data_IF_636015216552
#
_entry.id   IF_636015216552
#
_cell.length_a   1.000
_cell.length_b   1.000
_cell.length_c   1.000
_cell.angle_alpha   90.00
_cell.angle_beta   90.00
_cell.angle_gamma   90.00
#
_symmetry.space_group_name_H-M   'P 1'
#
loop_
_entity.id
_entity.type
_entity.pdbx_description
1 polymer ?
#
# COMPACT_ATOMS: atom_id res chain seq x y z
N UNK A 1 8.23 27.50 -9.29
CA UNK A 1 8.51 26.22 -8.49
C UNK A 1 6.77 25.22 -7.93
N UNK A 2 6.77 24.12 -8.78
CA UNK A 2 6.03 23.45 -8.81
C UNK A 2 5.72 22.99 -7.24
N UNK A 3 4.33 23.49 -6.95
CA UNK A 3 3.71 22.85 -5.65
C UNK A 3 3.57 22.16 -4.95
N UNK A 4 4.17 20.90 -4.02
CA UNK A 4 4.15 19.99 -3.63
C UNK A 4 3.37 19.17 -4.05
N UNK A 5 2.21 19.26 -4.27
CA UNK A 5 0.89 18.71 -4.46
C UNK A 5 1.02 18.42 -6.37
N UNK A 6 1.60 19.16 -6.95
CA UNK A 6 2.16 18.83 -8.19
C UNK A 6 3.24 17.41 -8.69
N UNK A 7 4.19 16.86 -7.59
CA UNK A 7 4.63 16.01 -7.98
C UNK A 7 4.85 14.85 -7.74
N UNK A 8 3.27 14.48 -6.45
CA UNK A 8 3.06 13.07 -6.55
C UNK A 8 1.74 13.12 -7.29
N UNK A 9 1.12 13.59 -7.79
CA UNK A 9 0.37 13.73 -9.04
C UNK A 9 0.68 13.23 -10.54
N UNK A 10 2.33 13.95 -10.72
CA UNK A 10 2.75 13.66 -11.85
C UNK A 10 3.15 12.27 -11.65
N UNK A 11 4.04 11.66 -10.83
CA UNK A 11 3.92 10.52 -10.38
C UNK A 11 2.57 9.02 -10.52
N UNK A 12 1.47 9.34 -10.23
CA UNK A 12 0.74 9.10 -10.03
C UNK A 12 0.13 8.79 -11.67
N UNK A 13 -0.03 10.34 -12.32
CA UNK A 13 -0.25 10.34 -14.09
C UNK A 13 0.55 9.16 -14.71
N UNK A 14 1.86 9.15 -13.71
CA UNK A 14 3.09 8.43 -14.65
C UNK A 14 2.45 7.09 -14.73
N UNK A 15 2.69 6.41 -13.22
CA UNK A 15 2.00 5.29 -12.97
C UNK A 15 0.52 5.07 -13.68
N UNK A 16 -0.17 5.21 -13.88
CA UNK A 16 -1.56 5.59 -14.42
C UNK A 16 -1.26 4.93 -15.78
N UNK A 17 -0.56 6.04 -17.08
CA UNK A 17 -0.31 5.81 -17.75
C UNK A 17 0.93 4.21 -18.32
N UNK A 18 1.80 3.91 -17.56
CA UNK A 18 3.19 2.89 -17.60
C UNK A 18 1.71 1.95 -17.11
N UNK A 19 0.59 1.69 -16.51
CA UNK A 19 -0.23 0.71 -16.28
C UNK A 19 -1.29 0.24 -17.48
N UNK A 20 -2.02 1.75 -18.05
CA UNK A 20 -2.87 1.93 -19.19
C UNK A 20 -2.10 1.00 -20.54
N UNK A 21 -0.83 1.80 -20.42
CA UNK A 21 0.09 1.45 -21.93
C UNK A 21 0.45 -0.42 -21.66
N UNK A 22 0.55 -0.98 -20.12
CA UNK A 22 1.46 -2.00 -19.98
C UNK A 22 2.84 -1.46 -19.85
N UNK A 23 3.22 -2.38 -19.65
CA UNK A 23 5.20 -2.92 -19.41
C UNK A 23 5.57 -2.91 -20.91
N UNK A 24 5.34 -2.13 -21.84
CA UNK A 24 6.27 -2.39 -23.00
C UNK A 24 7.64 -2.03 -22.60
N UNK A 25 8.06 -2.37 -21.84
CA UNK A 25 9.34 -2.65 -21.79
C UNK A 25 10.33 -3.54 -22.18
N UNK A 26 10.72 -3.41 -23.32
CA UNK A 26 12.19 -4.51 -23.77
C UNK A 26 13.05 -4.70 -22.35
N UNK A 27 14.26 -5.47 -23.07
CA UNK A 27 15.14 -6.07 -21.68
C UNK A 27 15.30 -5.03 -21.08
N UNK A 28 15.02 -4.29 -20.00
CA UNK A 28 14.98 -3.51 -18.98
C UNK A 28 14.42 -3.64 -17.58
N UNK A 29 14.81 -2.30 -16.68
CA UNK A 29 13.73 -2.04 -15.59
C UNK A 29 12.75 -0.77 -16.05
N UNK A 30 11.10 -1.36 -16.18
CA UNK A 30 10.01 -0.45 -16.48
C UNK A 30 9.80 0.91 -15.94
N UNK A 31 9.56 1.82 -16.38
CA UNK A 31 9.13 2.97 -15.91
C UNK A 31 8.19 2.66 -14.50
N UNK A 32 7.43 1.85 -14.76
CA UNK A 32 6.96 1.50 -13.64
C UNK A 32 7.85 1.20 -12.38
N UNK A 33 8.92 0.23 -12.24
CA UNK A 33 9.52 -0.17 -11.15
C UNK A 33 10.58 1.11 -10.66
N UNK A 34 10.76 1.93 -11.61
CA UNK A 34 11.33 3.18 -11.11
C UNK A 34 10.84 4.10 -10.38
N UNK A 35 9.40 3.97 -10.47
CA UNK A 35 8.73 4.77 -9.60
C UNK A 35 8.35 4.43 -7.86
N UNK A 36 8.90 5.60 -7.23
CA UNK A 36 9.01 4.99 -5.60
C UNK A 36 7.42 4.84 -5.43
N UNK A 37 7.63 3.31 -4.26
CA UNK A 37 6.37 2.40 -3.98
C UNK A 37 6.36 2.43 -2.04
N UNK A 38 4.90 2.11 -1.78
CA UNK A 38 5.25 1.59 -0.32
C UNK A 38 4.42 0.94 -0.51
N UNK A 39 5.14 -0.49 -0.30
CA UNK A 39 4.38 -2.17 -0.12
C UNK A 39 3.89 -2.46 1.50
N UNK A 40 2.80 -2.95 2.12
CA UNK A 40 2.51 -3.10 3.23
C UNK A 40 2.37 -4.24 3.41
N UNK A 41 3.44 -5.04 4.05
CA UNK A 41 3.81 -6.30 4.38
C UNK A 41 3.45 -6.70 5.91
N UNK A 42 2.89 -7.96 6.09
CA UNK A 42 2.20 -8.43 7.15
C UNK A 42 1.66 -9.74 7.53
N UNK A 43 2.28 -10.61 8.40
CA UNK A 43 1.02 -11.88 8.73
C UNK A 43 0.03 -11.95 8.66
N UNK A 44 -0.99 -12.60 8.30
CA UNK A 44 -2.39 -13.04 8.30
C UNK A 44 -2.68 -12.33 9.69
N UNK A 45 -3.78 -11.18 9.53
CA UNK A 45 -4.55 -10.81 10.36
C UNK A 45 -3.48 -9.79 11.90
N UNK A 46 -2.56 -9.24 10.77
CA UNK A 46 -1.55 -8.57 11.68
C UNK A 46 -2.39 -6.94 11.65
N UNK A 47 -3.29 -6.71 10.89
CA UNK A 47 -4.00 -5.72 11.12
C UNK A 47 -3.79 -4.53 9.63
N UNK A 48 -3.82 -5.46 8.30
CA UNK A 48 -2.57 -4.63 6.93
C UNK A 48 -4.22 -3.53 7.14
N UNK A 49 -5.32 -4.04 6.57
CA UNK A 49 -6.26 -3.73 5.79
C UNK A 49 -6.53 -2.81 6.75
N UNK A 50 -6.87 -2.98 8.04
CA UNK A 50 -7.46 -1.73 8.99
C UNK A 50 -6.63 -0.39 9.45
N UNK A 51 -4.94 -0.60 8.88
CA UNK A 51 -4.65 0.43 9.04
C UNK A 51 -4.46 1.03 7.80
N UNK A 52 -4.51 0.70 6.72
CA UNK A 52 -5.02 1.31 5.06
C UNK A 52 -6.30 2.14 4.86
N UNK A 53 -7.12 0.98 5.86
CA UNK A 53 -8.49 2.41 6.19
C UNK A 53 -8.28 3.35 6.89
N UNK A 54 -7.71 3.14 8.03
CA UNK A 54 -7.56 4.19 8.95
C UNK A 54 -6.72 5.17 8.14
N UNK A 55 -5.96 4.80 7.42
CA UNK A 55 -5.00 5.99 6.29
C UNK A 55 -5.91 6.58 5.73
N UNK A 56 -6.70 5.87 4.85
CA UNK A 56 -7.76 6.70 3.81
C UNK A 56 -9.17 7.46 4.81
N UNK A 57 -9.12 6.59 5.91
CA UNK A 57 -10.45 7.72 6.24
C UNK A 57 -11.91 6.90 5.88
N UNK A 58 -11.37 5.90 5.68
CA UNK A 58 -12.55 4.91 4.77
C UNK A 58 -12.89 3.36 4.76
N UNK A 59 -13.84 2.77 5.30
CA UNK A 59 -14.23 0.91 4.93
C UNK A 59 -14.41 1.03 3.14
N UNK A 60 -13.42 0.40 2.98
CA UNK A 60 -13.36 -0.10 1.61
C UNK A 60 -12.99 -1.72 1.21
N UNK A 61 -12.23 -2.03 2.02
CA UNK A 61 -11.13 -3.46 2.18
C UNK A 61 -12.37 -4.58 1.96
N UNK A 62 -12.39 -5.83 1.49
CA UNK A 62 -12.88 -6.96 2.03
C UNK A 62 -12.52 -7.19 3.47
N UNK A 63 -12.98 -7.44 4.68
CA UNK A 63 -13.27 -8.22 5.72
C UNK A 63 -14.09 -9.76 5.76
N UNK A 64 -12.84 -10.43 6.17
CA UNK A 64 -13.68 -12.22 6.15
C UNK A 64 -12.34 -12.99 7.24
N UNK A 65 -12.79 -14.18 7.21
CA UNK A 65 -11.70 -14.93 8.03
C UNK A 65 -11.38 -15.73 6.53
N UNK A 66 -9.65 -15.99 7.18
CA UNK A 66 -8.92 -16.75 5.83
C UNK A 66 -8.11 -15.57 5.29
N UNK A 67 -7.52 -15.58 3.93
CA UNK A 67 -6.89 -15.06 3.33
C UNK A 67 -7.72 -13.76 2.15
N UNK A 68 -7.57 -13.07 2.61
CA UNK A 68 -8.97 -12.11 2.55
C UNK A 68 -8.15 -11.26 1.30
N UNK A 69 -7.26 -10.72 1.43
CA UNK A 69 -6.18 -10.24 0.20
C UNK A 69 -5.54 -11.21 -0.93
N UNK A 70 -6.31 -11.59 -1.69
CA UNK A 70 -6.20 -12.51 -2.54
C UNK A 70 -5.06 -12.31 -4.03
N UNK A 71 -5.17 -10.91 -4.35
CA UNK A 71 -5.06 -10.51 -5.30
C UNK A 71 -4.06 -8.84 -4.38
N UNK A 72 -3.09 -8.35 -4.92
CA UNK A 72 -2.09 -7.47 -4.65
C UNK A 72 -3.10 -6.47 -4.80
N UNK A 73 -3.30 -5.08 -4.00
CA UNK A 73 -4.27 -4.36 -4.46
C UNK A 73 -3.24 -2.53 -4.63
N UNK A 74 -3.26 -2.16 -5.97
CA UNK A 74 -2.63 -1.22 -5.94
C UNK A 74 -3.51 0.28 -6.14
N UNK A 75 -3.51 0.45 -4.39
CA UNK A 75 -4.34 1.82 -4.23
C UNK A 75 -3.35 3.13 -4.48
N UNK A 76 -4.06 3.81 -5.41
CA UNK A 76 -3.65 5.20 -5.09
C UNK A 76 -4.59 6.56 -4.63
N UNK A 77 -4.37 7.11 -3.95
CA UNK A 77 -4.70 8.31 -3.26
C UNK A 77 -4.29 9.57 -3.95
N UNK A 78 -5.67 10.15 -4.30
CA UNK A 78 -5.46 11.69 -5.28
C UNK A 78 -6.11 12.83 -3.88
N UNK A 79 -5.50 13.36 -3.18
CA UNK A 79 -6.31 14.76 -2.37
C UNK A 79 -6.77 15.72 -3.83
N UNK A 80 -7.90 15.68 -3.40
CA UNK A 80 -8.59 17.05 -4.25
C UNK A 80 -8.92 17.95 -2.93
N UNK A 81 -9.44 19.43 -3.87
CA UNK A 81 -9.98 20.56 -2.86
C UNK A 81 -10.98 20.47 -2.08
N UNK A 82 -10.68 20.83 -0.97
CA UNK A 82 -12.47 20.77 0.30
C UNK A 82 -13.42 21.25 -0.43
N UNK A 83 -14.64 20.50 0.06
CA UNK A 83 -15.21 20.41 -0.32
C UNK A 83 -15.83 19.99 -1.72
N UNK A 84 -15.47 18.89 -2.18
CA UNK A 84 -15.30 18.10 -3.55
C UNK A 84 -15.79 16.87 -3.05
N UNK A 85 -16.49 15.65 -3.71
CA UNK A 85 -17.67 14.69 -3.61
C UNK A 85 -16.02 13.82 -3.41
N UNK A 86 -16.14 12.77 -2.75
CA UNK A 86 -15.09 12.05 -2.98
C UNK A 86 -15.52 10.90 -3.75
N UNK A 87 -14.77 10.31 -4.06
CA UNK A 87 -15.12 9.24 -5.62
C UNK A 87 -13.73 8.03 -5.50
N UNK A 88 -14.51 7.22 -5.54
CA UNK A 88 -13.47 6.08 -6.51
C UNK A 88 -13.28 5.73 -7.83
N UNK A 89 -12.68 5.15 -8.34
CA UNK A 89 -12.18 4.87 -9.85
C UNK A 89 -11.29 3.54 -9.94
N UNK A 90 -11.67 2.37 -10.16
CA UNK A 90 -11.11 0.97 -10.91
C UNK A 90 -10.42 1.38 -12.19
N UNK A 91 -9.24 1.25 -12.44
CA UNK A 91 -8.65 0.46 -13.64
C UNK A 91 -9.55 -0.18 -14.84
N UNK A 92 -10.09 -1.38 -14.51
CA UNK A 92 -11.21 -2.31 -15.29
C UNK A 92 -12.65 -1.57 -15.24
N UNK A 93 -12.72 -0.75 -14.72
CA UNK A 93 -13.93 -0.02 -14.58
C UNK A 93 -14.41 1.52 -14.75
N UNK A 94 -13.17 2.38 -15.57
CA UNK A 94 -12.99 3.42 -15.83
C UNK A 94 -14.07 4.25 -16.09
N UNK A 95 -14.87 3.67 -16.94
CA UNK A 95 -15.99 4.81 -17.19
C UNK A 95 -17.36 4.53 -15.83
N UNK A 96 -16.89 4.19 -14.74
CA UNK A 96 -17.71 4.21 -13.68
C UNK A 96 -16.95 4.71 -11.74
N UNK A 97 -17.71 5.70 -11.42
CA UNK A 97 -17.27 6.07 -10.49
C UNK A 97 -18.30 6.04 -9.42
N UNK A 98 -17.21 5.37 -8.33
CA UNK A 98 -17.80 4.91 -6.87
C UNK A 98 -17.73 5.45 -5.93
N UNK A 99 -19.28 6.42 -5.70
CA UNK A 99 -19.14 6.94 -4.12
C UNK A 99 -19.38 6.60 -2.86
N UNK A 100 -20.52 5.53 -3.20
CA UNK A 100 -20.20 4.27 -2.02
C UNK A 100 -18.88 3.64 -1.70
N UNK A 101 -18.54 3.34 -0.38
CA UNK A 101 -17.16 2.87 -0.24
C UNK A 101 -17.79 1.31 0.04
N UNK A 102 -18.93 1.08 0.26
CA UNK A 102 -19.40 -0.12 0.51
C UNK A 102 -19.40 -0.78 -1.27
N UNK A 103 -19.93 -0.42 -2.08
CA UNK A 103 -19.88 -0.51 -3.06
C UNK A 103 -18.50 -0.90 -3.94
N UNK A 104 -17.26 0.11 -3.45
CA UNK A 104 -16.03 -0.46 -4.01
C UNK A 104 -15.38 -1.36 -3.37
N UNK A 105 -16.02 -2.03 -1.79
CA UNK A 105 -15.84 -3.09 -1.08
C UNK A 105 -16.00 -4.34 -1.69
N UNK A 106 -17.17 -4.45 -2.26
CA UNK A 106 -17.93 -5.60 -3.26
C UNK A 106 -17.46 -5.48 -4.47
N UNK A 107 -16.87 -4.45 -5.35
CA UNK A 107 -16.15 -4.49 -6.20
C UNK A 107 -14.71 -5.45 -6.77
N UNK A 108 -14.35 -4.40 -5.37
CA UNK A 108 -12.87 -5.86 -4.96
C UNK A 108 -13.02 -6.74 -4.50
N UNK A 109 -14.23 -7.25 -4.00
CA UNK A 109 -14.43 -8.99 -3.98
C UNK A 109 -15.00 -9.81 -5.22
N UNK A 110 -15.53 -8.36 -5.64
CA UNK A 110 -16.33 -9.65 -7.24
C UNK A 110 -14.99 -10.27 -8.28
N UNK A 111 -14.26 -8.72 -8.18
CA UNK A 111 -13.19 -8.16 -9.10
C UNK A 111 -11.87 -9.92 -8.35
N UNK A 112 -12.00 -9.98 -7.61
CA UNK A 112 -11.25 -10.81 -6.75
C UNK A 112 -11.55 -12.47 -7.14
N UNK A 113 -13.36 -12.33 -6.83
CA UNK A 113 -13.37 -13.96 -7.24
C UNK A 113 -13.41 -14.05 -9.10
N UNK A 114 -13.61 -13.15 -9.83
CA UNK A 114 -13.71 -13.46 -11.46
C UNK A 114 -12.71 -13.92 -11.34
N UNK A 115 -11.26 -13.91 -11.10
CA UNK A 115 -9.99 -14.53 -11.59
C UNK A 115 -9.45 -15.84 -10.57
N UNK A 116 -9.43 -15.34 -9.20
CA UNK A 116 -9.49 -16.74 -8.77
C UNK A 116 -10.26 -17.56 -8.58
N UNK A 117 -11.77 -17.40 -8.95
CA UNK A 117 -12.40 -18.71 -9.13
C UNK A 117 -13.25 -18.34 -7.31
N UNK A 118 -14.12 -18.76 -6.78
CA UNK A 118 -14.47 -19.15 -5.36
C UNK A 118 -13.49 -20.23 -4.86
N UNK A 119 -12.77 -20.61 -5.15
CA UNK A 119 -11.45 -21.32 -4.87
C UNK A 119 -10.49 -20.30 -3.57
N UNK A 120 -9.91 -20.97 -3.03
CA UNK A 120 -9.12 -20.12 -1.95
C UNK A 120 -7.71 -19.35 -2.57
N UNK A 121 -7.48 -19.85 -3.60
CA UNK A 121 -6.57 -19.48 -4.81
C UNK A 121 -6.38 -17.88 -5.04
N UNK A 122 -5.00 -17.36 -5.08
CA UNK A 122 -4.28 -15.98 -5.28
C UNK A 122 -3.87 -15.92 -6.83
N UNK A 123 -3.64 -14.64 -6.95
CA UNK A 123 -3.48 -13.88 -8.34
C UNK A 123 -2.47 -13.07 -7.91
N UNK A 124 -0.90 -12.91 -9.16
CA UNK A 124 -0.41 -11.84 -9.22
C UNK A 124 -0.56 -10.44 -9.74
N UNK A 125 -2.10 -11.27 -10.83
CA UNK A 125 -2.71 -9.99 -11.76
C UNK A 125 -3.17 -8.70 -10.29
N UNK A 126 -2.74 -7.43 -10.03
CA UNK A 126 -3.26 -6.58 -9.45
C UNK A 126 -4.71 -6.30 -9.83
N UNK A 127 -5.13 -5.35 -8.80
CA UNK A 127 -6.40 -4.34 -8.77
C UNK A 127 -5.88 -3.00 -8.43
N UNK A 128 -6.45 -1.99 -9.32
CA UNK A 128 -6.42 -0.66 -9.48
C UNK A 128 -7.20 -0.25 -8.89
N UNK A 129 -7.04 0.50 -7.83
CA UNK A 129 -7.92 1.92 -7.32
C UNK A 129 -7.26 2.97 -6.85
N UNK A 130 -8.37 4.09 -7.13
CA UNK A 130 -7.88 5.66 -7.25
C UNK A 130 -9.19 5.97 -6.58
N UNK A 131 -8.59 6.46 -5.51
CA UNK A 131 -9.47 6.99 -4.39
C UNK A 131 -9.40 8.62 -4.79
N UNK A 132 -10.01 9.57 -4.76
CA UNK A 132 -10.06 11.04 -4.30
C UNK A 132 -10.46 11.55 -3.57
N UNK A 133 -9.89 12.32 -2.60
CA UNK A 133 -10.87 12.65 -1.39
C UNK A 133 -10.15 14.29 -1.07
N UNK A 134 -10.60 15.11 -0.34
CA UNK A 134 -10.17 16.10 0.27
C UNK A 134 -8.68 16.17 1.46
N UNK A 135 -9.53 14.35 2.67
CA UNK A 135 -9.25 14.10 3.52
C UNK A 135 -7.65 13.16 3.34
N UNK A 136 -7.85 12.55 2.21
CA UNK A 136 -6.21 12.50 2.03
C UNK A 136 -5.28 12.75 1.76
N UNK A 137 -3.63 12.18 1.82
CA UNK A 137 -2.23 12.93 1.52
C UNK A 137 -2.43 11.79 -0.49
N UNK A 138 -1.50 13.13 -1.18
CA UNK A 138 -1.25 12.11 -2.47
C UNK A 138 -0.41 10.80 -1.64
N UNK A 139 -0.58 9.50 -2.06
CA UNK A 139 -0.08 8.55 -1.84
C UNK A 139 -0.05 7.55 -2.53
N UNK A 140 0.84 6.22 -2.88
CA UNK A 140 0.46 5.08 -4.00
C UNK A 140 1.28 3.92 -2.79
N UNK A 141 0.13 3.54 -2.29
CA UNK A 141 0.27 2.15 -1.27
C UNK A 141 -0.31 0.89 -1.95
N UNK A 142 0.73 -0.52 -1.94
CA UNK A 142 0.28 -1.55 -2.53
C UNK A 142 -0.18 -2.48 -1.49
N UNK A 143 -1.35 -3.16 -0.95
CA UNK A 143 -1.46 -4.08 -0.33
C UNK A 143 -1.15 -5.37 -0.81
N UNK A 144 -0.60 -6.28 0.05
CA UNK A 144 -0.84 -7.39 -0.18
C UNK A 144 -0.39 -8.47 0.42
N UNK A 145 -0.87 -9.66 -0.24
CA UNK A 145 -1.79 -10.69 1.24
C UNK A 145 -0.75 -11.31 2.11
N UNK A 146 -1.49 -11.29 3.04
CA UNK A 146 -0.64 -11.36 4.69
C UNK A 146 -0.26 -12.79 4.42
N UNK A 147 1.34 -12.67 5.06
CA UNK A 147 2.01 -14.16 5.15
C UNK A 147 1.25 -14.92 5.80
N UNK A 148 1.07 -16.12 5.44
CA UNK A 148 0.65 -17.23 6.26
C UNK A 148 1.65 -18.68 6.55
N UNK A 149 1.50 -18.96 7.59
CA UNK A 149 2.53 -20.48 7.76
C UNK A 149 2.21 -21.73 7.60
N UNK A 150 0.64 -21.91 7.43
CA UNK A 150 -0.09 -22.93 7.31
C UNK A 150 -1.01 -22.93 5.98
N UNK A 151 -1.16 -24.05 4.99
CA UNK A 151 -2.33 -23.83 3.81
C UNK A 151 -3.71 -24.54 5.10
N UNK A 152 -4.57 -23.43 4.73
CA UNK A 152 -6.07 -24.02 5.36
C UNK A 152 -6.42 -25.10 4.41
N UNK A 153 -7.59 -25.57 4.50
CA UNK A 153 -8.42 -26.84 3.63
C UNK A 153 -9.36 -26.23 2.34
N UNK A 154 -8.66 -26.71 1.93
CA UNK A 154 -8.72 -26.18 -0.02
C UNK A 154 -8.18 -25.43 -0.58
N UNK A 155 -6.76 -25.04 -0.01
CA UNK A 155 -5.53 -23.89 -0.64
C UNK A 155 -4.56 -25.09 -1.10
N UNK A 156 -4.11 -24.82 -2.29
CA UNK A 156 -2.69 -25.35 -2.76
C UNK A 156 -1.62 -25.61 -1.12
N UNK A 157 -1.24 -26.90 -1.10
CA UNK A 157 0.29 -27.00 -0.41
C UNK A 157 1.52 -26.15 -0.42
N UNK A 158 1.42 -25.42 -1.92
CA UNK A 158 2.19 -24.22 -2.00
C UNK A 158 1.93 -22.99 -1.88
N UNK A 159 0.55 -22.50 -1.51
CA UNK A 159 0.09 -21.37 -1.18
C UNK A 159 0.94 -20.40 -0.18
N UNK A 160 1.71 -20.70 0.79
CA UNK A 160 2.20 -19.94 1.25
C UNK A 160 3.85 -19.52 0.83
N UNK A 161 4.32 -20.41 0.18
CA UNK A 161 5.24 -20.07 -0.92
C UNK A 161 5.59 -19.45 -1.75
N UNK A 162 3.95 -19.29 -2.75
CA UNK A 162 3.31 -18.36 -3.72
C UNK A 162 2.90 -17.06 -3.36
N UNK A 163 2.44 -16.87 -1.79
CA UNK A 163 2.34 -15.85 -1.25
C UNK A 163 3.62 -14.98 -0.74
N UNK A 164 4.35 -15.71 -0.07
CA UNK A 164 5.96 -15.37 -0.14
C UNK A 164 6.35 -14.87 -1.38
N UNK A 165 6.61 -15.41 -2.03
CA UNK A 165 7.36 -14.73 -3.49
C UNK A 165 6.75 -13.40 -4.20
N UNK A 166 5.41 -13.61 -4.05
CA UNK A 166 4.60 -12.64 -4.69
C UNK A 166 4.70 -11.37 -4.19
N UNK A 167 5.21 -11.41 -2.67
CA UNK A 167 5.40 -10.38 -1.50
C UNK A 167 6.79 -9.68 -1.81
N UNK A 168 7.77 -11.03 -2.28
CA UNK A 168 9.02 -10.68 -2.55
C UNK A 168 9.23 -10.05 -3.99
N UNK A 169 8.60 -10.36 -5.23
CA UNK A 169 8.16 -9.36 -6.11
C UNK A 169 8.00 -8.36 -6.07
N UNK A 170 7.70 -7.62 -5.14
CA UNK A 170 7.39 -6.27 -4.45
C UNK A 170 8.18 -5.45 -3.69
N UNK A 171 8.83 -6.38 -2.91
CA UNK A 171 9.66 -5.67 -1.86
C UNK A 171 11.29 -5.71 -2.09
N UNK A 172 11.59 -6.46 -2.72
CA UNK A 172 12.86 -6.86 -3.34
C UNK A 172 13.42 -5.40 -4.41
N UNK A 173 11.96 -5.10 -5.10
CA UNK A 173 12.86 -3.82 -5.44
C UNK A 173 13.30 -2.75 -5.09
N UNK A 174 14.43 -1.86 -5.28
CA UNK A 174 14.95 -1.35 -4.84
C UNK A 174 14.19 0.26 -4.20
N UNK A 175 13.52 0.83 -4.87
CA UNK A 175 12.40 1.74 -4.91
C UNK A 175 11.28 2.12 -4.07
N UNK A 176 10.95 0.57 -3.70
CA UNK A 176 9.75 0.03 -2.49
C UNK A 176 10.34 -0.18 -1.70
N UNK A 177 9.18 1.22 -0.78
CA UNK A 177 9.21 0.99 0.55
C UNK A 177 8.40 0.26 1.53
N UNK A 178 9.19 0.03 2.46
CA UNK A 178 7.93 -1.64 3.31
C UNK A 178 7.57 -0.86 4.43
N UNK A 179 6.16 -0.43 4.31
CA UNK A 179 5.88 -0.92 5.68
C UNK A 179 5.42 -2.22 6.49
N UNK A 180 6.14 -2.45 7.25
CA UNK A 180 5.99 -3.73 8.32
C UNK A 180 5.43 -3.65 9.16
N UNK A 181 3.92 -4.21 9.18
CA UNK A 181 3.10 -4.05 10.00
C UNK A 181 3.09 -5.55 11.00
N UNK A 182 3.13 -5.18 12.72
CA UNK A 182 3.44 -6.45 13.06
C UNK A 182 2.34 -6.06 14.46
N UNK A 183 1.85 -6.79 14.53
CA UNK A 183 0.31 -6.89 15.97
C UNK A 183 1.48 -6.79 17.23
N UNK A 184 1.06 -5.66 18.52
CA UNK A 184 1.88 -5.50 19.07
C UNK A 184 1.55 -6.43 20.56
N UNK A 185 0.31 -7.73 20.32
CA UNK A 185 0.57 -8.50 21.84
C UNK A 185 1.23 -9.69 21.11
N UNK A 186 2.02 -9.73 19.93
CA UNK A 186 3.42 -10.77 19.70
C UNK A 186 4.28 -10.65 19.91
N UNK A 187 5.36 -11.27 20.24
CA UNK A 187 7.24 -10.82 20.13
C UNK A 187 7.43 -9.92 18.70
N UNK A 188 8.14 -9.33 18.60
CA UNK A 188 8.29 -8.25 17.31
C UNK A 188 9.54 -9.45 16.94
N UNK A 189 10.21 -10.29 17.68
CA UNK A 189 11.34 -11.05 17.15
C UNK A 189 10.55 -12.23 16.24
N UNK A 190 9.00 -12.91 16.34
CA UNK A 190 8.29 -13.08 15.65
C UNK A 190 7.81 -12.84 13.99
N UNK A 191 8.21 -11.64 14.48
CA UNK A 191 7.07 -10.62 12.86
C UNK A 191 7.73 -11.66 11.38
N UNK A 192 6.58 -11.84 11.14
CA UNK A 192 7.33 -12.44 9.12
C UNK A 192 7.27 -10.82 8.73
N UNK A 193 7.19 -9.84 8.85
CA UNK A 193 6.86 -8.98 8.13
C UNK A 193 8.63 -8.35 8.25
N UNK A 194 8.76 -8.45 9.84
CA UNK A 194 10.26 -8.06 9.68
C UNK A 194 11.71 -8.80 9.55
N UNK A 195 11.02 -10.21 9.02
CA UNK A 195 12.02 -11.13 8.96
C UNK A 195 12.46 -10.82 7.51
N UNK A 196 11.47 -10.66 6.64
CA UNK A 196 11.35 -10.55 4.98
C UNK A 196 12.05 -9.22 4.92
N UNK A 197 11.50 -7.83 5.55
CA UNK A 197 12.13 -6.49 5.54
C UNK A 197 13.68 -6.74 5.72
N UNK A 198 14.01 -7.31 7.07
CA UNK A 198 15.93 -7.52 7.18
C UNK A 198 16.25 -8.06 5.96
N UNK A 199 15.89 -8.90 5.19
CA UNK A 199 16.04 -10.18 3.77
C UNK A 199 16.61 -9.38 2.66
N UNK A 200 15.73 -8.30 2.58
CA UNK A 200 15.57 -7.40 1.24
C UNK A 200 16.74 -5.98 2.03
N UNK A 201 16.50 -5.51 2.65
CA UNK A 201 16.59 -4.00 3.78
C UNK A 201 17.52 -4.24 4.70
N UNK A 202 18.62 -4.43 4.71
CA UNK A 202 19.65 -5.13 5.83
C UNK A 202 20.17 -3.93 6.29
N UNK A 203 20.11 -2.45 5.84
CA UNK A 203 20.47 -1.74 6.38
C UNK A 203 18.81 -0.57 7.14
N UNK A 204 17.54 -1.00 6.74
CA UNK A 204 16.52 -1.00 7.27
C UNK A 204 16.24 0.98 6.70
N UNK A 205 17.01 0.92 5.73
CA UNK A 205 16.76 2.40 5.12
C UNK A 205 15.30 3.05 4.50
N UNK A 206 14.80 2.15 3.70
CA UNK A 206 13.60 1.88 3.28
C UNK A 206 12.33 1.35 3.80
N UNK A 207 12.48 0.49 5.16
CA UNK A 207 11.64 0.35 6.08
C UNK A 207 11.41 0.91 7.43
N UNK A 208 9.82 0.73 7.18
CA UNK A 208 8.97 1.57 8.00
C UNK A 208 8.08 0.23 9.01
N UNK A 209 8.54 0.68 10.63
CA UNK A 209 7.36 -0.41 11.16
C UNK A 209 6.86 0.37 11.85
N UNK A 210 5.33 -1.04 11.72
CA UNK A 210 4.09 -0.22 12.07
C UNK A 210 3.14 -1.14 13.67
N UNK A 211 3.22 -0.81 14.47
CA UNK A 211 2.46 -1.92 15.72
C UNK A 211 1.21 -1.33 15.43
N UNK A 212 0.33 -2.62 15.25
CA UNK A 212 -0.87 -2.43 15.66
C UNK A 212 -1.45 -2.97 16.85
N UNK A 213 -3.26 -3.11 17.20
CA UNK A 213 -3.31 -3.71 18.88
C UNK A 213 -2.46 -3.71 19.88
N UNK A 214 -2.32 -2.61 19.93
CA UNK A 214 -1.79 -1.66 21.26
C UNK A 214 -2.59 -1.64 22.45
N UNK A 215 -3.54 -2.00 22.03
CA UNK A 215 -4.78 -1.88 22.88
C UNK A 215 -5.12 -3.44 23.32
N UNK A 216 -4.66 -4.58 22.85
CA UNK A 216 -5.27 -5.46 23.01
C UNK A 216 -3.89 -6.56 24.24
N UNK A 217 -2.98 -5.95 24.25
CA UNK A 217 -1.81 -6.33 24.80
C UNK A 217 -2.28 -6.28 26.79
N UNK A 218 -1.39 -7.24 26.52
CA UNK A 218 -1.67 -7.86 28.14
C UNK A 218 -1.56 -7.08 29.33
N UNK A 219 -2.30 -7.16 30.50
CA UNK A 219 -2.14 -5.84 31.26
C UNK A 219 -1.29 -6.02 31.79
N UNK A 220 0.19 -4.71 31.92
CA UNK A 220 1.21 -4.68 32.72
C UNK A 220 2.30 -4.62 31.72
N UNK A 221 1.72 -5.13 30.06
CA UNK A 221 3.27 -4.98 29.47
C UNK A 221 2.98 -4.10 28.50
N UNK A 222 3.79 -3.28 28.00
CA UNK A 222 4.01 -2.11 27.03
C UNK A 222 4.58 -2.61 26.02
N UNK A 223 4.45 -1.78 24.99
CA UNK A 223 5.31 -2.09 23.79
C UNK A 223 6.23 -0.22 23.81
N UNK A 224 6.67 0.17 24.45
CA UNK A 224 7.79 1.45 24.27
C UNK A 224 8.76 1.24 24.09
N UNK A 225 9.48 0.03 24.31
CA UNK A 225 10.89 -0.33 23.68
C UNK A 225 10.70 -0.54 22.34
N UNK A 226 9.61 -1.16 21.46
CA UNK A 226 10.02 -0.61 20.19
C UNK A 226 9.51 0.07 19.40
N UNK A 227 8.63 0.99 19.99
CA UNK A 227 8.21 2.29 19.45
C UNK A 227 9.14 3.15 19.27
N UNK A 228 10.13 3.24 20.55
CA UNK A 228 11.47 4.18 20.22
C UNK A 228 12.55 3.55 19.55
N UNK A 229 12.22 2.10 19.23
CA UNK A 229 13.65 1.38 18.15
C UNK A 229 14.85 1.19 19.24
N UNK A 230 14.50 0.98 20.70
CA UNK A 230 15.39 0.40 21.89
C UNK A 230 15.24 -1.50 21.66
N UNK A 231 14.10 -1.79 21.30
CA UNK A 231 13.85 -3.50 20.92
C UNK A 231 14.41 -3.73 19.12
N UNK A 232 14.29 -3.09 18.53
CA UNK A 232 14.48 -3.24 17.44
C UNK A 232 14.65 -1.92 16.09
N UNK A 233 16.02 -1.70 16.00
CA UNK A 233 16.25 -0.31 15.57
C UNK A 233 16.23 -0.27 14.03
N UNK A 234 15.25 0.51 13.48
CA UNK A 234 15.47 0.80 12.07
C UNK A 234 15.55 2.25 12.07
N UNK A 235 15.91 2.60 10.67
CA UNK A 235 16.51 3.71 10.26
C UNK A 235 15.21 5.18 10.11
N UNK A 236 13.91 4.41 10.25
CA UNK A 236 12.77 5.70 10.32
C UNK A 236 12.20 4.82 11.53
N UNK A 237 11.35 5.74 12.38
CA UNK A 237 10.51 5.92 13.08
C UNK A 237 9.23 4.95 13.56
N UNK A 238 9.57 3.97 14.11
CA UNK A 238 8.29 3.07 14.74
C UNK A 238 7.16 3.74 14.81
N UNK A 239 5.87 3.44 14.43
CA UNK A 239 4.43 4.17 14.25
C UNK A 239 3.30 3.39 15.15
N UNK A 240 2.80 3.07 16.28
CA UNK A 240 2.45 2.89 16.81
C UNK A 240 0.34 3.38 15.71
N UNK A 241 -0.41 2.51 16.33
CA UNK A 241 -2.09 2.51 15.31
C UNK A 241 -2.79 1.45 16.03
N UNK A 242 -4.06 2.21 16.67
CA UNK A 242 -5.03 1.66 17.48
C UNK A 242 -6.34 1.39 15.84
N UNK A 243 -6.32 0.71 15.82
CA UNK A 243 -7.45 0.29 14.75
C UNK A 243 -8.59 0.11 15.60
N UNK A 244 -9.86 0.32 14.63
CA UNK A 244 -11.22 -0.54 15.54
C UNK A 244 -11.20 -1.64 15.62
N UNK A 245 -12.38 -1.86 16.89
CA UNK A 245 -12.23 -3.51 17.65
C UNK A 245 -13.13 -3.99 16.72
N UNK A 246 -13.13 -5.19 16.31
CA UNK A 246 -14.36 -5.99 15.81
C UNK A 246 -15.66 -5.57 16.16
N UNK A 247 -15.77 -5.22 17.08
CA UNK A 247 -17.27 -4.87 17.93
C UNK A 247 -17.57 -3.09 17.10
N UNK A 248 -16.87 -2.44 17.18
CA UNK A 248 -16.78 -0.86 16.79
C UNK A 248 -17.02 -1.19 15.10
N UNK A 249 -16.43 -2.14 14.30
CA UNK A 249 -16.95 -2.64 12.84
C UNK A 249 -18.42 -3.06 12.77
N UNK A 250 -18.82 -4.01 13.91
CA UNK A 250 -20.34 -4.50 13.46
C UNK A 250 -20.80 -3.51 13.63
N UNK A 251 -20.46 -2.61 15.13
CA UNK A 251 -21.44 -1.23 14.85
C UNK A 251 -21.62 -0.16 13.65
N UNK A 252 -20.89 -0.66 12.43
CA UNK A 252 -20.42 0.58 11.88
C UNK A 252 -19.97 1.92 12.17
N UNK A 253 -19.15 1.93 13.37
CA UNK A 253 -18.55 2.95 14.09
C UNK A 253 -17.21 4.27 13.24
N UNK A 254 -18.22 5.15 12.90
CA UNK A 254 -17.68 6.16 11.66
C UNK A 254 -15.96 6.29 12.35
N UNK A 255 -15.37 6.12 11.00
CA UNK A 255 -13.81 6.19 10.95
C UNK A 255 -13.37 7.93 11.42
N UNK A 256 -13.79 8.50 11.42
CA UNK A 256 -13.60 10.30 12.51
C UNK A 256 -13.44 9.76 13.77
N UNK A 257 -14.56 9.11 14.70
CA UNK A 257 -14.43 8.95 15.55
C UNK A 257 -13.73 8.26 15.81
N UNK A 258 -12.91 6.65 15.08
CA UNK A 258 -11.91 5.84 15.42
C UNK A 258 -10.72 6.20 15.45
N UNK A 259 -10.28 7.47 14.76
CA UNK A 259 -9.31 8.50 14.79
C UNK A 259 -9.08 9.13 15.63
N UNK A 260 -10.45 9.79 16.22
CA UNK A 260 -10.34 10.21 17.75
C UNK A 260 -10.55 9.58 19.15
N UNK A 261 -10.73 8.89 19.02
CA UNK A 261 -10.18 7.38 19.88
C UNK A 261 -8.83 6.72 19.54
N UNK A 262 -7.93 6.72 18.50
CA UNK A 262 -6.90 6.72 18.57
C UNK A 262 -6.15 7.56 19.18
N UNK A 263 -6.30 9.21 19.34
CA UNK A 263 -5.77 9.95 19.40
C UNK A 263 -5.78 10.10 21.31
N UNK A 264 -7.12 9.85 21.40
CA UNK A 264 -7.39 10.15 22.69
C UNK A 264 -6.45 8.69 24.13
N UNK A 265 -6.52 7.81 23.46
CA UNK A 265 -6.09 6.25 23.70
C UNK A 265 -4.23 6.73 23.57
N UNK A 266 -3.25 7.58 22.83
CA UNK A 266 -2.39 8.10 22.66
C UNK A 266 -2.15 8.91 23.76
N UNK A 267 -2.84 10.11 23.85
CA UNK A 267 -2.76 11.09 24.70
C UNK A 267 -2.85 10.82 26.29
N UNK A 268 -3.76 10.03 26.26
CA UNK A 268 -4.32 9.25 27.50
C UNK A 268 -3.44 8.79 28.12
N UNK A 269 -2.34 7.78 27.22
CA UNK A 269 -2.39 6.40 28.14
C UNK A 269 -0.98 6.69 29.00
N UNK A 270 -0.93 6.46 30.08
CA UNK A 270 0.34 6.46 30.81
C UNK A 270 1.97 6.05 30.29
N UNK A 271 1.52 5.28 29.82
CA UNK A 271 3.53 4.62 29.19
C UNK A 271 3.35 5.35 27.33
N UNK A 272 2.45 5.38 26.89
CA UNK A 272 2.60 6.08 25.75
C UNK A 272 2.40 8.00 25.39
N UNK A 273 1.67 8.72 26.46
CA UNK A 273 1.65 9.84 25.96
C UNK A 273 2.54 10.91 25.91
N UNK A 274 4.04 10.62 26.37
CA UNK A 274 5.47 11.44 25.82
C UNK A 274 5.18 11.21 24.47
N UNK A 275 4.82 10.34 23.41
CA UNK A 275 5.07 9.36 22.10
C UNK A 275 4.20 10.03 21.02
N UNK A 276 3.02 10.45 21.46
CA UNK A 276 1.55 10.39 20.73
C UNK A 276 2.08 11.28 19.94
N UNK A 277 2.41 12.53 19.69
CA UNK A 277 2.63 13.35 18.59
C UNK A 277 3.18 12.79 17.42
N UNK A 278 3.70 11.62 17.68
CA UNK A 278 4.60 10.52 16.49
C UNK A 278 3.83 9.18 15.99
N UNK A 279 2.06 9.49 16.44
CA UNK A 279 1.71 8.17 16.71
C UNK A 279 0.54 8.17 15.63
N UNK A 280 -0.52 7.33 15.44
CA UNK A 280 -1.46 7.05 14.86
C UNK A 280 -1.42 7.19 13.41
N UNK A 281 -2.45 6.51 12.85
CA UNK A 281 -2.96 6.36 11.38
C UNK A 281 -2.64 8.05 10.38
N UNK A 282 -3.10 9.22 10.58
CA UNK A 282 -2.41 10.59 10.19
C UNK A 282 -1.63 10.71 10.27
N UNK A 283 -0.94 10.73 11.75
CA UNK A 283 0.68 10.93 11.61
C UNK A 283 1.86 9.75 10.36
N UNK A 284 1.22 8.46 10.27
CA UNK A 284 1.63 7.87 9.58
C UNK A 284 1.39 7.93 8.05
N UNK A 285 0.39 8.52 7.65
CA UNK A 285 -0.09 9.11 6.38
C UNK A 285 1.07 9.96 5.89
N UNK A 286 1.05 11.45 6.83
CA UNK A 286 1.67 11.84 6.65
C UNK A 286 3.31 11.83 6.27
N UNK A 287 4.17 11.29 7.44
CA UNK A 287 5.24 10.68 7.16
C UNK A 287 5.21 9.95 6.02
N UNK A 288 4.78 9.17 5.33
CA UNK A 288 4.72 8.23 4.64
C UNK A 288 4.85 9.32 3.32
N UNK A 289 3.83 10.01 2.74
CA UNK A 289 3.69 10.96 1.76
C UNK A 289 5.29 12.15 1.98
N UNK A 290 5.43 12.43 2.70
CA UNK A 290 6.52 13.39 2.91
C UNK A 290 8.13 12.06 2.72
N UNK A 291 7.89 11.09 3.18
CA UNK A 291 9.15 10.17 2.39
C UNK A 291 9.31 9.93 1.12
N UNK A 292 7.98 9.71 0.95
CA UNK A 292 7.45 9.20 -0.89
C UNK A 292 8.21 10.22 -1.59
N UNK A 293 7.43 11.68 -1.28
CA UNK A 293 8.09 12.37 -1.42
C UNK A 293 10.02 13.32 -1.96
N UNK A 294 10.53 12.65 -0.75
CA UNK A 294 12.00 13.22 -0.69
C UNK A 294 12.22 12.09 -1.52
N UNK A 295 11.90 10.69 -2.02
CA UNK A 295 12.75 9.78 -2.68
C UNK A 295 12.21 10.14 -4.12
N UNK A 296 11.12 10.27 -4.27
CA UNK A 296 10.57 10.28 -5.49
C UNK A 296 11.62 11.85 -6.20
N UNK A 297 11.48 12.89 -5.06
CA UNK A 297 12.69 14.87 -5.65
C UNK A 297 13.95 13.64 -6.47
N UNK A 298 14.53 12.58 -5.14
CA UNK A 298 16.20 12.36 -6.02
C UNK A 298 15.64 11.38 -7.00
N UNK A 299 14.58 10.61 -7.41
CA UNK A 299 14.75 10.12 -8.46
C UNK A 299 14.07 10.70 -9.99
N UNK A 300 13.70 11.56 -9.53
CA UNK A 300 13.23 12.65 -10.97
C UNK A 300 14.65 12.72 -12.11
N UNK A 301 15.62 12.68 -11.48
CA UNK A 301 16.49 12.92 -12.57
C UNK A 301 16.74 11.40 -13.60
N UNK A 302 17.17 10.60 -12.82
CA UNK A 302 16.75 8.95 -13.25
C UNK A 302 15.43 8.89 -14.07
N UNK A 303 14.57 9.26 -13.68
CA UNK A 303 12.98 8.91 -14.24
C UNK A 303 13.05 9.42 -15.73
N UNK A 304 13.76 10.58 -15.82
CA UNK A 304 13.85 11.72 -16.86
C UNK A 304 14.73 10.91 -17.73
N UNK A 305 15.97 10.48 -17.45
CA UNK A 305 16.75 9.90 -18.32
C UNK A 305 16.24 8.96 -18.77
N UNK A 306 15.77 7.68 -18.27
CA UNK A 306 14.12 6.55 -18.79
C UNK A 306 13.80 6.52 -19.75
N UNK A 307 12.89 7.99 -19.49
CA UNK A 307 12.08 8.24 -20.41
C UNK A 307 12.43 8.61 -21.88
N UNK A 308 13.28 9.50 -21.76
CA UNK A 308 14.60 9.86 -22.74
C UNK A 308 14.99 8.70 -23.29
N UNK A 309 15.59 7.64 -22.91
CA UNK A 309 16.42 6.43 -23.29
C UNK A 309 15.05 5.96 -24.40
N UNK A 310 14.20 5.74 -23.22
CA UNK A 310 12.91 4.65 -24.01
C UNK A 310 12.15 5.81 -25.48
N UNK A 311 12.26 6.86 -25.40
CA UNK A 311 11.77 7.41 -26.52
C UNK A 311 12.78 7.53 -27.82
N UNK A 312 14.12 7.80 -27.32
CA UNK A 312 15.05 7.50 -28.54
C UNK A 312 15.36 6.09 -29.25
N UNK A 313 15.06 4.83 -27.89
CA UNK A 313 14.89 3.68 -28.15
C UNK A 313 13.48 3.29 -29.61
N UNK A 314 12.29 4.01 -28.87
CA UNK A 314 11.22 3.80 -29.64
C UNK A 314 11.30 4.04 -31.32
N UNK A 315 11.85 5.39 -31.19
CA UNK A 315 11.96 6.60 -32.75
C UNK A 315 13.09 5.56 -33.18
N UNK A 316 13.85 5.18 -32.81
CA UNK A 316 15.17 4.26 -33.64
C UNK A 316 13.88 3.00 -34.31
N UNK A 317 13.11 2.17 -34.00
CA UNK A 317 12.78 1.29 -33.94
C UNK A 317 11.25 1.77 -35.13
N UNK A 318 10.85 2.82 -34.81
CA UNK A 318 9.91 3.50 -35.42
C UNK A 318 10.34 3.76 -36.97
N UNK A 319 11.93 4.30 -37.13
CA UNK A 319 12.66 5.03 -38.25
C UNK A 319 13.04 3.31 -39.33
N UNK A 320 13.00 2.00 -38.54
CA UNK A 320 13.45 1.18 -38.87
C UNK A 320 12.23 0.61 -39.91
N UNK A 321 11.07 0.68 -39.04
CA UNK A 321 9.68 0.22 -39.69
C UNK A 321 9.47 0.80 -40.93
N UNK A 322 9.48 2.19 -41.27
CA UNK A 322 9.75 2.85 -42.13
C UNK A 322 8.25 3.74 -41.87
N UNK A 323 7.45 4.22 -42.87
CA UNK A 323 6.80 5.33 -43.03
C UNK A 323 5.38 4.01 -43.16
N UNK A 324 4.19 4.72 -42.54
CA UNK A 324 2.77 4.07 -42.48
C UNK A 324 2.82 3.81 -44.16
N UNK A 325 2.31 2.37 -44.56
CA UNK A 325 1.63 2.30 -46.12
C UNK A 325 0.39 2.68 -46.07
N UNK A 326 0.36 3.97 -47.07
CA UNK A 326 -0.59 4.32 -47.47
C UNK A 326 -1.72 3.11 -47.88
N UNK A 327 -2.75 3.12 -47.12
CA UNK A 327 -3.84 2.30 -47.91
C UNK A 327 -4.17 2.66 -49.00
N UNK A 328 -4.32 2.02 -49.90
CA UNK A 328 -4.35 2.08 -51.28
C UNK A 328 -5.84 2.08 -51.27
N UNK A 329 -6.52 3.23 -51.68
CA UNK A 329 -7.94 3.23 -52.12
C UNK A 329 -8.10 3.04 -53.25
N UNK A 330 -7.90 1.88 -53.52
CA UNK A 330 -7.95 1.42 -54.37
C UNK A 330 -8.47 2.25 -55.97
#
# INVERSE_FOLDING_TARGET
MATMTSLIGLINKIQRACTVLGDYGGEGISLWEALPTVAVVGGQSSGKSSVLESVVGRDFLPRGSGIVTRRPLVLQLHKTEDGQQEYAEFLHASRKRFTDFAAVRQEISDETDRLTGKTKAISNVPIQLSIYSPHVVNLTLIDLPGLTKVAVEGQSETIVQDIENMVRSYVEKPNCIILAISPANQDIATSDAIKIAREVDPSGERTFGVLTKLDLMDKGTNAVEVLEGRQYRLQHPWVGIVNRSQADINKNVDMIVARKKEREYFETSPEYGHLAHKMGAEYLAKLLSQHLEYVIRQKIPSIIALINKAIDELNAELDRIGRPIAVDSG
#
